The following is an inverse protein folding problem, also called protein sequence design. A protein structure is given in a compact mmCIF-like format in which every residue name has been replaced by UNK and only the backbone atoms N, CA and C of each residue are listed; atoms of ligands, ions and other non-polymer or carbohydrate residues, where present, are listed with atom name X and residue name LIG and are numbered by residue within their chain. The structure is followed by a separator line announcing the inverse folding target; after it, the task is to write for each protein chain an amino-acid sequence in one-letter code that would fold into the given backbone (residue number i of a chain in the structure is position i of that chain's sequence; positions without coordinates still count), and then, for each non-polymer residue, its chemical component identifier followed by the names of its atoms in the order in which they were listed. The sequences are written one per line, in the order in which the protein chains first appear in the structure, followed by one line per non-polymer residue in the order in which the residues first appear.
data_IF_573976715436
#
_entry.id   IF_573976715436
#
_cell.length_a   1.000
_cell.length_b   1.000
_cell.length_c   1.000
_cell.angle_alpha   90.00
_cell.angle_beta   90.00
_cell.angle_gamma   90.00
#
_symmetry.space_group_name_H-M   'P 1'
#
loop_
_entity.id
_entity.type
_entity.pdbx_description
1 polymer ?
#
# COMPACT_ATOMS: atom_id res chain seq x y z
N UNK A 1 18.72 34.05 33.18
CA UNK A 1 18.77 35.21 32.23
C UNK A 1 17.87 35.06 30.93
N UNK A 2 16.67 35.15 30.63
CA UNK A 2 15.80 34.90 29.75
C UNK A 2 16.28 35.69 28.08
N UNK A 3 15.83 35.04 26.90
CA UNK A 3 14.67 35.14 25.83
C UNK A 3 14.75 34.57 25.06
N UNK A 4 13.14 34.74 24.64
CA UNK A 4 12.99 33.58 23.86
C UNK A 4 13.02 34.03 22.61
N UNK A 5 13.11 33.11 21.27
CA UNK A 5 11.48 32.43 20.05
C UNK A 5 12.69 32.04 19.44
N UNK A 6 11.40 31.16 18.77
CA UNK A 6 11.41 30.64 17.65
C UNK A 6 10.66 28.94 17.07
N UNK A 7 9.49 28.98 17.58
CA UNK A 7 8.13 28.31 16.44
C UNK A 7 8.71 26.84 16.51
N UNK A 8 7.29 25.93 17.24
CA UNK A 8 7.14 25.05 17.07
C UNK A 8 6.15 24.95 16.49
N UNK A 9 5.75 23.84 15.56
CA UNK A 9 4.25 23.06 15.25
C UNK A 9 4.42 21.88 15.38
N UNK A 10 4.43 21.31 16.51
CA UNK A 10 3.59 20.47 17.06
C UNK A 10 2.16 20.05 17.34
N UNK A 11 1.54 19.26 16.25
CA UNK A 11 0.32 19.07 16.38
C UNK A 11 0.06 17.88 17.47
N UNK A 12 -0.04 18.25 19.05
CA UNK A 12 -1.01 17.81 20.08
C UNK A 12 -1.93 18.19 20.53
N UNK A 13 -3.07 16.87 20.70
CA UNK A 13 -4.31 16.83 20.97
C UNK A 13 -4.67 18.18 21.17
N UNK A 14 -6.40 18.40 20.73
CA UNK A 14 -6.98 19.53 22.46
C UNK A 14 -8.33 18.81 22.44
N UNK A 15 -8.69 17.81 23.61
CA UNK A 15 -9.92 17.71 24.38
C UNK A 15 -10.27 18.90 25.34
N UNK A 16 -11.15 19.31 24.96
CA UNK A 16 -12.15 20.36 26.11
C UNK A 16 -13.33 20.11 25.97
N UNK A 17 -14.17 20.67 26.83
CA UNK A 17 -15.02 20.36 26.91
C UNK A 17 -16.15 20.20 26.52
N UNK A 18 -17.19 19.58 26.48
CA UNK A 18 -18.94 19.83 25.18
C UNK A 18 -19.41 20.80 26.57
N UNK A 19 -19.12 22.24 25.70
CA UNK A 19 -20.21 22.96 26.04
C UNK A 19 -21.95 22.97 25.25
N UNK A 20 -22.29 23.50 25.69
CA UNK A 20 -23.69 23.36 25.40
C UNK A 20 -24.39 23.96 23.71
N UNK A 21 -24.98 22.63 23.05
CA UNK A 21 -25.72 22.74 22.03
C UNK A 21 -26.45 24.47 22.37
N UNK A 22 -26.85 25.42 21.86
CA UNK A 22 -27.75 25.81 21.00
C UNK A 22 -27.08 27.38 20.89
N UNK A 23 -27.85 27.93 18.80
CA UNK A 23 -26.93 28.95 18.40
C UNK A 23 -25.90 28.77 17.05
N UNK A 24 -25.93 27.97 16.11
CA UNK A 24 -25.41 27.92 15.05
C UNK A 24 -26.73 27.98 14.09
N UNK A 25 -27.03 29.01 13.45
CA UNK A 25 -28.50 29.21 12.55
C UNK A 25 -27.78 28.04 11.30
N UNK A 26 -29.29 27.21 10.62
CA UNK A 26 -29.55 27.21 9.20
C UNK A 26 -28.51 28.17 8.11
N UNK A 27 -27.25 27.91 7.42
CA UNK A 27 -26.93 28.19 6.69
C UNK A 27 -27.12 26.30 5.78
N UNK A 28 -27.97 26.93 4.63
CA UNK A 28 -28.55 25.27 4.00
C UNK A 28 -26.57 25.33 3.25
N UNK A 29 -26.07 24.36 3.49
CA UNK A 29 -25.09 23.62 3.39
C UNK A 29 -25.21 22.91 1.54
N UNK A 30 -24.98 23.65 0.35
CA UNK A 30 -25.32 23.00 -0.65
C UNK A 30 -24.47 22.10 -1.16
N UNK A 31 -23.93 20.98 -0.74
CA UNK A 31 -23.14 19.88 -1.89
C UNK A 31 -24.12 19.64 -3.03
N UNK A 32 -23.42 19.95 -4.04
CA UNK A 32 -23.73 19.37 -5.27
C UNK A 32 -22.48 18.45 -5.94
N UNK A 33 -22.82 17.65 -6.41
CA UNK A 33 -21.90 16.76 -7.95
C UNK A 33 -22.43 17.27 -8.97
N UNK A 34 -21.75 17.43 -9.45
CA UNK A 34 -21.27 17.52 -11.16
C UNK A 34 -20.27 17.50 -11.93
N UNK A 35 -20.88 16.90 -13.62
CA UNK A 35 -19.28 16.53 -14.05
C UNK A 35 -18.84 17.53 -14.17
N UNK A 36 -17.38 17.47 -14.65
CA UNK A 36 -16.23 18.26 -15.03
C UNK A 36 -16.49 18.70 -16.19
N UNK A 37 -16.79 19.72 -16.43
CA UNK A 37 -16.81 20.50 -17.99
C UNK A 37 -15.85 21.92 -18.18
N UNK A 38 -15.82 22.38 -17.06
CA UNK A 38 -15.01 23.89 -17.36
C UNK A 38 -13.73 23.84 -16.99
N UNK A 39 -12.49 24.17 -17.73
CA UNK A 39 -11.42 24.15 -17.84
C UNK A 39 -10.75 24.92 -16.41
N UNK A 40 -11.15 25.65 -15.99
CA UNK A 40 -10.58 26.49 -14.78
C UNK A 40 -10.87 25.50 -13.65
N UNK A 41 -12.14 24.91 -13.52
CA UNK A 41 -12.34 23.37 -12.15
C UNK A 41 -11.39 22.68 -12.63
N UNK A 42 -10.74 22.19 -14.39
CA UNK A 42 -9.64 21.45 -14.31
C UNK A 42 -8.16 21.85 -13.53
N UNK A 43 -8.14 22.78 -13.84
CA UNK A 43 -6.92 23.22 -13.23
C UNK A 43 -6.67 23.61 -11.32
N UNK A 44 -8.10 23.80 -11.37
CA UNK A 44 -8.00 23.88 -9.40
C UNK A 44 -8.28 22.82 -8.87
N UNK A 45 -8.79 22.00 -9.67
CA UNK A 45 -8.83 20.42 -9.27
C UNK A 45 -7.72 19.84 -9.34
N UNK A 46 -6.78 19.67 -10.51
CA UNK A 46 -5.55 19.13 -10.12
C UNK A 46 -4.05 19.95 -9.40
N UNK A 47 -4.97 20.98 -8.77
CA UNK A 47 -4.10 21.57 -7.64
C UNK A 47 -4.82 20.78 -6.37
N UNK A 48 -5.75 20.90 -6.03
CA UNK A 48 -6.36 20.21 -4.99
C UNK A 48 -5.99 18.91 -4.61
N UNK A 49 -6.08 18.26 -6.01
CA UNK A 49 -5.56 16.63 -5.87
C UNK A 49 -4.07 16.77 -5.70
N UNK A 50 -2.97 17.81 -5.84
CA UNK A 50 -1.43 17.08 -5.49
C UNK A 50 -1.52 17.95 -3.74
N UNK A 51 -2.33 18.74 -3.44
CA UNK A 51 -2.31 18.91 -2.15
C UNK A 51 -3.01 17.59 -1.60
N UNK A 52 -3.40 16.96 -1.66
CA UNK A 52 -4.35 15.46 -1.22
C UNK A 52 -3.64 14.25 -1.32
N UNK A 53 -2.67 14.31 -2.05
CA UNK A 53 -1.82 13.17 -2.23
C UNK A 53 -0.20 13.51 -2.13
N UNK A 54 0.58 12.37 -2.18
CA UNK A 54 2.03 12.15 -1.66
C UNK A 54 2.51 12.62 -2.70
N UNK A 55 3.52 13.23 -3.10
CA UNK A 55 4.11 13.74 -4.22
C UNK A 55 4.25 13.80 -5.45
N UNK A 56 4.70 12.33 -5.64
CA UNK A 56 5.01 11.46 -6.45
C UNK A 56 4.23 10.94 -7.02
N UNK A 57 2.62 10.59 -6.41
CA UNK A 57 1.64 10.35 -6.90
C UNK A 57 0.47 11.70 -7.36
N UNK A 58 0.71 12.74 -6.81
CA UNK A 58 0.09 13.90 -6.94
C UNK A 58 0.50 14.24 -8.39
N UNK A 59 1.74 14.31 -9.28
CA UNK A 59 2.27 14.46 -10.54
C UNK A 59 1.14 13.63 -11.41
N UNK A 60 0.99 12.55 -10.96
CA UNK A 60 0.14 11.01 -12.21
C UNK A 60 -1.04 11.31 -12.13
N UNK A 61 -1.64 12.59 -11.30
CA UNK A 61 -3.41 12.89 -11.25
C UNK A 61 -3.28 13.59 -12.53
N UNK A 62 -3.96 12.86 -13.13
CA UNK A 62 -4.99 13.29 -14.39
C UNK A 62 -6.53 13.44 -14.49
N UNK A 63 -8.03 14.46 -15.12
CA UNK A 63 -8.34 13.51 -15.50
C UNK A 63 -9.20 13.22 -16.68
N UNK A 64 -10.51 12.73 -16.31
CA UNK A 64 -11.26 12.63 -17.70
C UNK A 64 -12.39 13.06 -17.80
N UNK A 65 -13.24 12.57 -19.21
CA UNK A 65 -14.31 12.89 -19.69
C UNK A 65 -15.71 12.19 -18.56
N UNK A 66 -15.21 11.45 -17.85
CA UNK A 66 -15.85 10.80 -16.71
C UNK A 66 -15.45 11.54 -15.42
N UNK A 67 -15.14 12.45 -14.97
CA UNK A 67 -14.93 13.26 -13.90
C UNK A 67 -16.04 13.75 -13.59
N UNK A 68 -16.19 13.70 -12.05
CA UNK A 68 -17.32 14.16 -11.59
C UNK A 68 -16.74 14.69 -10.21
N UNK A 69 -16.80 16.59 -10.12
CA UNK A 69 -16.75 17.02 -8.81
C UNK A 69 -17.86 17.31 -7.65
N UNK A 70 -17.15 17.61 -6.90
CA UNK A 70 -18.19 18.03 -5.42
C UNK A 70 -18.28 19.70 -5.02
N UNK A 71 -19.16 20.09 -5.57
CA UNK A 71 -18.72 21.46 -4.61
C UNK A 71 -19.50 21.58 -3.60
N UNK A 72 -18.94 22.23 -2.86
CA UNK A 72 -19.50 22.74 -1.15
C UNK A 72 -19.25 24.22 -0.71
N UNK A 73 -20.25 24.67 -0.82
CA UNK A 73 -20.75 26.13 -0.22
C UNK A 73 -20.28 26.95 -1.44
N UNK A 74 -20.13 26.64 -2.60
CA UNK A 74 -19.76 26.96 -3.82
C UNK A 74 -18.42 26.39 -4.21
N UNK A 75 -17.49 26.43 -3.63
CA UNK A 75 -15.85 26.09 -3.74
C UNK A 75 -16.23 24.45 -4.16
N UNK A 76 -14.71 24.26 -4.51
CA UNK A 76 -14.46 22.87 -5.08
C UNK A 76 -14.05 22.46 -3.71
N UNK A 77 -14.43 21.30 -3.61
CA UNK A 77 -14.26 20.00 -2.07
C UNK A 77 -13.64 18.83 -2.49
N UNK A 78 -13.87 18.39 -3.79
CA UNK A 78 -13.19 16.94 -4.26
C UNK A 78 -13.65 16.89 -5.45
N UNK A 79 -12.89 15.38 -6.16
CA UNK A 79 -13.70 14.66 -7.16
C UNK A 79 -13.27 12.93 -7.05
N UNK A 80 -14.10 12.55 -8.09
CA UNK A 80 -14.19 11.19 -8.50
C UNK A 80 -13.56 11.13 -9.80
N UNK A 81 -12.28 10.36 -10.33
CA UNK A 81 -11.61 10.32 -11.54
C UNK A 81 -11.73 9.00 -11.90
N UNK A 82 -12.83 8.54 -12.90
CA UNK A 82 -13.14 7.98 -13.51
C UNK A 82 -12.61 7.07 -14.70
N UNK A 83 -12.56 6.11 -15.32
CA UNK A 83 -12.15 5.42 -16.32
C UNK A 83 -13.02 4.51 -16.87
N UNK A 84 -13.38 3.75 -18.34
CA UNK A 84 -14.28 2.61 -18.69
C UNK A 84 -12.75 1.78 -19.22
N UNK A 85 -13.05 0.82 -18.65
CA UNK A 85 -12.31 -0.71 -19.66
C UNK A 85 -13.56 -1.23 -20.37
N UNK A 86 -12.99 -1.14 -21.84
CA UNK A 86 -13.81 -1.85 -22.61
C UNK A 86 -13.83 -2.91 -22.54
N UNK A 87 -14.75 -4.54 -22.05
CA UNK A 87 -14.39 -5.72 -22.49
C UNK A 87 -15.32 -5.87 -23.35
N UNK A 88 -15.91 -6.01 -24.39
CA UNK A 88 -16.84 -6.21 -25.52
C UNK A 88 -17.70 -5.09 -25.89
N UNK A 89 -18.17 -4.35 -26.86
CA UNK A 89 -18.47 -3.51 -27.55
C UNK A 89 -19.96 -3.03 -26.86
N UNK A 90 -20.27 -4.08 -26.03
CA UNK A 90 -21.88 -3.58 -24.97
C UNK A 90 -21.45 -3.92 -23.54
N UNK A 91 -20.45 -4.18 -22.49
CA UNK A 91 -20.24 -4.52 -21.43
C UNK A 91 -18.95 -3.26 -21.22
N UNK A 92 -18.71 -2.57 -20.52
CA UNK A 92 -17.43 -1.88 -19.89
C UNK A 92 -17.14 -2.53 -18.33
N UNK A 93 -15.93 -1.98 -17.73
CA UNK A 93 -15.38 -2.05 -16.37
C UNK A 93 -15.16 -0.76 -16.06
N UNK A 94 -16.06 -0.28 -15.04
CA UNK A 94 -16.10 0.75 -14.52
C UNK A 94 -14.61 1.27 -13.27
N UNK A 95 -13.97 2.19 -13.67
CA UNK A 95 -12.25 2.33 -12.98
C UNK A 95 -12.52 3.24 -12.18
N UNK A 96 -12.78 3.46 -10.96
CA UNK A 96 -12.40 4.42 -9.84
C UNK A 96 -10.86 4.72 -9.50
N UNK A 97 -10.33 5.70 -10.16
CA UNK A 97 -8.97 5.68 -10.56
C UNK A 97 -7.88 6.61 -9.55
N UNK A 98 -8.61 7.89 -9.16
CA UNK A 98 -8.46 8.82 -8.08
C UNK A 98 -10.08 9.41 -7.17
N UNK A 99 -9.98 9.70 -5.91
CA UNK A 99 -10.72 10.20 -5.09
C UNK A 99 -10.09 10.39 -4.48
N UNK A 100 -10.93 12.23 -4.21
CA UNK A 100 -10.02 13.13 -3.09
C UNK A 100 -11.21 14.24 -2.93
N UNK A 101 -10.53 14.62 -1.56
CA UNK A 101 -11.47 15.79 -0.83
C UNK A 101 -10.66 16.60 -0.37
N UNK A 102 -11.03 17.99 -0.23
CA UNK A 102 -10.09 18.70 0.95
C UNK A 102 -10.29 18.73 2.21
N UNK A 103 -8.91 18.79 2.78
CA UNK A 103 -8.76 18.84 4.11
C UNK A 103 -9.71 19.46 4.85
N UNK A 104 -10.05 20.79 4.76
CA UNK A 104 -10.94 21.54 5.05
C UNK A 104 -12.87 21.10 5.61
N UNK A 105 -12.65 20.09 4.77
CA UNK A 105 -14.23 20.04 4.71
C UNK A 105 -14.33 18.14 4.89
N UNK A 106 -13.20 17.36 5.53
CA UNK A 106 -13.22 16.29 5.96
C UNK A 106 -14.27 15.73 7.02
N UNK A 107 -14.86 14.91 7.14
CA UNK A 107 -15.92 14.26 7.69
C UNK A 107 -17.17 14.71 7.33
N UNK A 108 -17.65 15.54 6.13
CA UNK A 108 -18.88 16.26 5.80
C UNK A 108 -19.37 15.40 4.58
N UNK A 109 -19.00 13.77 4.54
CA UNK A 109 -19.62 12.79 3.87
C UNK A 109 -19.53 12.96 2.30
N UNK A 110 -18.70 14.23 1.87
CA UNK A 110 -18.48 14.20 0.34
C UNK A 110 -17.37 12.93 -0.05
N UNK A 111 -16.68 12.35 0.24
CA UNK A 111 -16.47 11.38 0.03
C UNK A 111 -17.43 10.25 -1.03
N UNK A 112 -18.03 9.96 0.46
CA UNK A 112 -18.90 8.79 0.05
C UNK A 112 -19.96 8.96 -0.88
N UNK A 113 -20.78 10.77 -0.82
CA UNK A 113 -21.60 11.21 -1.64
C UNK A 113 -20.85 10.79 -3.43
N UNK A 114 -19.73 11.53 -3.46
CA UNK A 114 -18.55 11.41 -4.61
C UNK A 114 -18.67 9.49 -5.33
N UNK A 115 -18.76 8.63 -4.33
CA UNK A 115 -18.85 7.59 -4.72
C UNK A 115 -19.79 6.53 -5.43
N UNK A 116 -21.25 7.34 -4.48
CA UNK A 116 -22.78 6.91 -4.99
C UNK A 116 -22.74 7.70 -5.93
N UNK A 117 -22.51 8.98 -6.39
CA UNK A 117 -22.59 9.25 -7.69
C UNK A 117 -21.87 8.68 -8.72
N UNK A 118 -20.74 8.80 -8.17
CA UNK A 118 -19.85 7.72 -9.56
C UNK A 118 -20.10 6.28 -9.76
N UNK A 119 -20.69 6.14 -9.06
CA UNK A 119 -21.26 4.41 -9.16
C UNK A 119 -22.94 4.71 -9.75
N UNK A 120 -23.49 5.40 -9.38
CA UNK A 120 -24.77 5.55 -10.59
C UNK A 120 -24.07 5.59 -11.62
N UNK A 121 -23.69 7.08 -12.35
CA UNK A 121 -22.88 7.19 -13.50
C UNK A 121 -22.21 6.11 -14.10
N UNK A 122 -21.38 4.95 -13.68
CA UNK A 122 -20.97 4.36 -13.92
C UNK A 122 -21.60 3.33 -14.66
N UNK A 123 -22.98 2.89 -13.55
CA UNK A 123 -23.92 1.99 -14.24
C UNK A 123 -24.26 2.36 -15.50
N UNK A 124 -24.89 3.28 -15.62
CA UNK A 124 -25.87 4.64 -16.66
C UNK A 124 -24.36 4.47 -18.44
N UNK A 125 -23.50 3.96 -17.81
CA UNK A 125 -22.45 3.33 -18.66
C UNK A 125 -22.07 1.83 -19.30
N UNK A 126 -23.12 1.13 -18.89
CA UNK A 126 -23.07 0.09 -19.16
C UNK A 126 -21.86 -1.00 -18.42
N UNK A 127 -21.26 -0.68 -17.05
CA UNK A 127 -20.34 -1.16 -16.44
C UNK A 127 -20.95 -2.14 -15.73
N UNK A 128 -20.51 -3.76 -15.76
CA UNK A 128 -20.67 -4.61 -15.70
C UNK A 128 -20.37 -4.90 -14.27
N UNK A 129 -18.98 -4.34 -13.45
CA UNK A 129 -18.64 -4.24 -12.48
C UNK A 129 -17.82 -2.90 -12.28
N UNK A 130 -17.24 -2.12 -11.39
CA UNK A 130 -16.76 -0.97 -10.72
C UNK A 130 -15.71 -1.54 -10.03
N UNK A 131 -14.25 -0.89 -10.41
CA UNK A 131 -13.27 -1.63 -9.55
C UNK A 131 -12.14 -0.40 -8.98
N UNK A 132 -11.71 -0.46 -8.21
CA UNK A 132 -10.54 0.34 -7.59
C UNK A 132 -9.66 -0.30 -6.97
N UNK A 133 -8.30 0.26 -6.79
CA UNK A 133 -7.57 0.33 -5.76
C UNK A 133 -7.15 0.95 -4.70
N UNK A 134 -7.03 0.16 -3.63
CA UNK A 134 -6.61 0.84 -2.48
C UNK A 134 -5.93 0.40 -1.67
N UNK A 135 -4.96 1.25 -0.99
CA UNK A 135 -3.23 0.80 -0.20
C UNK A 135 -4.57 0.04 1.41
N UNK A 136 -3.73 -1.16 1.10
CA UNK A 136 -3.87 -2.00 2.98
C UNK A 136 -4.77 -1.17 3.84
N UNK A 137 -3.66 -0.03 4.18
CA UNK A 137 -3.61 0.72 5.20
C UNK A 137 -4.29 1.98 5.12
N UNK A 138 -4.90 2.41 3.88
CA UNK A 138 -5.88 3.28 3.84
C UNK A 138 -6.76 3.17 3.96
N UNK A 139 -7.47 3.31 5.76
CA UNK A 139 -8.62 2.77 6.01
C UNK A 139 -9.55 3.59 6.10
N UNK A 140 -9.51 5.04 5.75
CA UNK A 140 -10.83 5.82 5.10
C UNK A 140 -10.98 5.68 4.06
N UNK A 141 -10.09 5.53 2.60
CA UNK A 141 -11.04 4.86 1.67
C UNK A 141 -11.83 3.63 1.44
N UNK A 142 -10.63 2.43 2.38
CA UNK A 142 -11.72 1.61 2.33
C UNK A 142 -12.38 1.29 3.01
N UNK A 143 -12.98 1.95 3.97
CA UNK A 143 -14.27 2.15 4.48
C UNK A 143 -15.54 3.06 3.88
N UNK A 144 -15.01 3.64 3.09
CA UNK A 144 -15.90 4.47 1.79
C UNK A 144 -16.49 3.06 0.82
N UNK A 145 -15.78 2.45 0.17
CA UNK A 145 -15.58 1.97 -0.80
C UNK A 145 -16.38 0.12 0.28
N UNK A 146 -15.99 -0.37 0.80
CA UNK A 146 -16.94 -1.08 1.72
C UNK A 146 -18.03 -0.60 1.85
N UNK A 147 -18.51 0.43 2.44
CA UNK A 147 -20.15 0.93 2.73
C UNK A 147 -20.93 1.11 1.51
N UNK A 148 -20.20 1.00 0.28
CA UNK A 148 -20.80 1.31 -1.12
C UNK A 148 -20.93 -0.36 -1.79
N UNK A 149 -20.68 -0.95 -1.19
CA UNK A 149 -20.82 -2.35 -1.20
C UNK A 149 -19.63 -3.35 -1.97
N UNK A 150 -18.52 -2.89 -1.99
CA UNK A 150 -17.21 -3.20 -2.40
C UNK A 150 -16.48 -4.27 -1.56
N UNK A 151 -16.01 -5.31 -2.16
CA UNK A 151 -15.59 -6.26 -1.38
C UNK A 151 -14.07 -6.73 -2.30
N UNK A 152 -13.47 -6.89 -1.18
CA UNK A 152 -11.81 -7.25 -1.82
C UNK A 152 -11.91 -8.52 -2.62
N UNK A 153 -11.58 -8.35 -3.79
CA UNK A 153 -11.15 -9.48 -5.21
C UNK A 153 -9.61 -10.19 -5.14
N UNK A 154 -10.06 -11.42 -5.29
CA UNK A 154 -8.57 -11.57 -6.03
C UNK A 154 -8.82 -11.14 -7.47
N UNK A 155 -7.25 -11.64 -8.82
CA UNK A 155 -7.34 -11.34 -9.76
C UNK A 155 -8.03 -12.12 -10.60
N UNK A 156 -8.42 -13.75 -9.74
CA UNK A 156 -8.86 -14.57 -10.51
C UNK A 156 -10.56 -14.61 -10.64
N UNK A 157 -11.62 -13.99 -10.34
CA UNK A 157 -12.65 -13.65 -10.24
C UNK A 157 -12.68 -12.78 -11.55
N UNK A 158 -12.17 -11.79 -11.40
CA UNK A 158 -11.37 -11.03 -12.64
C UNK A 158 -11.24 -11.72 -14.10
N UNK A 159 -10.33 -12.82 -13.83
CA UNK A 159 -10.14 -13.55 -14.96
C UNK A 159 -11.28 -14.46 -15.17
N UNK A 160 -11.58 -14.87 -14.39
CA UNK A 160 -13.12 -16.07 -14.44
C UNK A 160 -14.56 -14.78 -15.59
N UNK A 161 -14.23 -14.20 -14.83
CA UNK A 161 -15.55 -12.79 -15.36
C UNK A 161 -15.45 -12.94 -17.21
N UNK A 162 -14.12 -12.16 -16.98
CA UNK A 162 -13.80 -11.23 -18.27
C UNK A 162 -13.09 -11.95 -19.27
N UNK A 163 -12.31 -12.96 -18.93
CA UNK A 163 -10.83 -13.83 -19.98
C UNK A 163 -9.85 -12.59 -19.19
N UNK A 164 -8.34 -13.35 -19.86
CA UNK A 164 -7.26 -12.55 -19.05
C UNK A 164 -7.15 -11.24 -19.94
N UNK A 165 -7.87 -11.47 -21.40
CA UNK A 165 -7.64 -10.40 -22.00
C UNK A 165 -8.00 -8.97 -21.27
N UNK A 166 -9.34 -9.19 -21.02
CA UNK A 166 -10.06 -8.26 -20.24
C UNK A 166 -9.69 -7.63 -18.80
N UNK A 167 -8.74 -9.14 -18.44
CA UNK A 167 -8.22 -8.49 -17.06
C UNK A 167 -7.22 -7.45 -17.16
N UNK A 168 -6.26 -7.63 -18.09
CA UNK A 168 -4.64 -7.09 -18.36
C UNK A 168 -5.24 -5.78 -19.09
N UNK A 169 -6.59 -5.56 -19.63
CA UNK A 169 -7.23 -4.31 -20.19
C UNK A 169 -7.58 -3.37 -18.64
N UNK A 170 -8.34 -4.05 -17.93
CA UNK A 170 -8.60 -3.99 -16.45
C UNK A 170 -7.40 -2.94 -15.40
N UNK A 171 -6.42 -4.34 -15.41
CA UNK A 171 -4.87 -4.28 -14.63
C UNK A 171 -4.27 -2.65 -15.64
N UNK A 172 -3.73 -2.94 -16.89
CA UNK A 172 -3.48 -1.62 -17.48
C UNK A 172 -4.08 -0.41 -17.23
N UNK A 173 -5.57 -0.32 -17.56
CA UNK A 173 -6.15 0.45 -16.98
C UNK A 173 -6.24 1.41 -15.62
N UNK A 174 -6.56 0.44 -14.62
CA UNK A 174 -5.97 1.06 -12.98
C UNK A 174 -4.58 1.04 -12.99
N UNK A 175 -3.55 1.07 -14.07
CA UNK A 175 -2.17 0.96 -13.14
C UNK A 175 -1.75 -0.27 -12.15
N UNK A 176 -2.43 -1.17 -11.29
CA UNK A 176 -2.30 -1.45 -10.47
C UNK A 176 -0.83 -2.37 -10.23
N UNK A 177 0.00 -2.80 -10.89
CA UNK A 177 1.57 -3.25 -11.26
C UNK A 177 2.07 -2.08 -11.01
N UNK A 178 1.73 -0.97 -10.50
CA UNK A 178 2.94 0.10 -9.65
C UNK A 178 2.06 0.42 -8.13
N UNK A 179 0.93 -0.38 -7.96
CA UNK A 179 0.13 0.24 -6.66
C UNK A 179 0.49 -1.07 -5.91
N UNK A 180 1.87 -0.88 -5.20
CA UNK A 180 2.31 -1.75 -4.51
C UNK A 180 1.33 -1.72 -2.81
N UNK A 181 1.16 -2.89 -2.33
CA UNK A 181 0.38 -3.33 -0.88
C UNK A 181 -1.10 -2.61 -1.53
N UNK A 182 -1.51 -2.55 -2.58
CA UNK A 182 -2.97 -2.21 -2.24
C UNK A 182 -3.95 -3.13 -3.13
N UNK A 183 -5.51 -3.61 -2.33
CA UNK A 183 -5.96 -4.23 -3.09
C UNK A 183 -6.86 -3.83 -3.77
N UNK A 184 -7.13 -4.92 -4.58
CA UNK A 184 -8.52 -4.73 -5.69
C UNK A 184 -9.80 -4.20 -4.59
N UNK A 185 -10.41 -3.62 -5.17
CA UNK A 185 -11.73 -4.01 -4.44
C UNK A 185 -12.68 -3.66 -5.75
N UNK A 186 -13.71 -4.61 -5.51
CA UNK A 186 -14.84 -4.43 -6.57
C UNK A 186 -16.27 -4.62 -6.33
N UNK A 187 -17.07 -3.77 -6.93
CA UNK A 187 -18.41 -3.91 -6.61
C UNK A 187 -19.27 -4.52 -7.73
N UNK A 188 -20.09 -5.47 -8.10
CA UNK A 188 -21.01 -5.87 -8.74
C UNK A 188 -20.65 -7.25 -9.13
N UNK A 189 -19.30 -7.66 -8.87
CA UNK A 189 -19.12 -9.21 -8.90
C UNK A 189 -19.25 -9.80 -7.56
N UNK A 190 -19.30 -11.88 -7.29
CA UNK A 190 -19.30 -12.54 -6.36
C UNK A 190 -18.32 -11.88 -5.45
N UNK A 191 -18.47 -12.10 -4.10
CA UNK A 191 -17.19 -12.80 -3.32
C UNK A 191 -16.44 -13.38 -3.78
N UNK A 192 -14.90 -13.72 -3.84
CA UNK A 192 -14.00 -14.33 -3.71
C UNK A 192 -14.74 -15.53 -3.31
N UNK A 193 -14.51 -17.01 -3.48
CA UNK A 193 -14.46 -18.19 -3.19
C UNK A 193 -13.45 -18.54 -1.49
N UNK A 194 -12.16 -17.79 -1.95
CA UNK A 194 -10.61 -17.93 -1.66
C UNK A 194 -10.12 -16.71 -1.49
N UNK A 195 -9.39 -16.75 0.01
CA UNK A 195 -8.60 -15.82 0.25
C UNK A 195 -6.90 -16.42 0.21
N UNK A 196 -6.06 -16.05 -0.85
CA UNK A 196 -4.69 -16.71 -0.71
C UNK A 196 -3.78 -16.67 0.78
N UNK A 197 -3.56 -17.83 1.21
CA UNK A 197 -3.31 -17.80 2.34
C UNK A 197 -1.53 -17.43 2.56
N UNK A 198 -0.72 -17.23 3.66
CA UNK A 198 0.72 -17.03 3.52
C UNK A 198 1.80 -17.30 2.75
N UNK A 199 1.01 -18.90 2.58
CA UNK A 199 2.02 -20.36 1.96
C UNK A 199 2.04 -19.47 0.73
N UNK A 200 1.31 -19.44 -0.14
CA UNK A 200 1.10 -19.05 -1.59
C UNK A 200 1.72 -18.27 -2.11
N UNK A 201 1.88 -16.80 -1.10
CA UNK A 201 2.77 -15.89 -1.00
C UNK A 201 3.74 -15.94 -0.62
N UNK A 202 4.51 -17.19 -0.19
CA UNK A 202 5.78 -17.30 0.11
C UNK A 202 6.37 -18.08 -0.88
N UNK A 203 5.61 -18.47 -1.42
CA UNK A 203 6.03 -19.60 -2.54
C UNK A 203 6.24 -19.00 -3.79
N UNK A 204 5.33 -17.63 -3.84
CA UNK A 204 5.52 -16.68 -5.37
C UNK A 204 7.09 -16.03 -4.92
N UNK A 205 7.12 -15.67 -3.81
CA UNK A 205 8.03 -14.93 -3.50
C UNK A 205 9.68 -15.61 -3.29
N UNK A 206 9.58 -17.14 -3.06
CA UNK A 206 10.49 -17.88 -3.22
C UNK A 206 11.12 -18.60 -4.29
N UNK A 207 9.84 -18.34 -5.21
CA UNK A 207 9.89 -18.31 -6.83
C UNK A 207 11.02 -17.58 -7.35
N UNK A 208 10.33 -16.74 -7.05
CA UNK A 208 11.34 -15.03 -7.44
C UNK A 208 12.45 -14.80 -7.40
N UNK A 209 13.04 -14.94 -5.97
CA UNK A 209 13.90 -15.18 -5.05
C UNK A 209 15.06 -16.35 -5.75
N UNK A 210 14.67 -17.05 -6.03
CA UNK A 210 15.25 -18.55 -6.66
C UNK A 210 15.37 -17.61 -8.10
N UNK A 211 14.62 -16.98 -8.72
CA UNK A 211 15.06 -16.65 -10.37
C UNK A 211 15.97 -15.66 -10.54
N UNK A 212 15.90 -14.75 -9.60
CA UNK A 212 16.31 -13.50 -9.11
C UNK A 212 18.15 -14.45 -9.02
N UNK A 213 18.38 -15.17 -7.97
CA UNK A 213 19.99 -15.26 -8.21
C UNK A 213 20.62 -16.26 -8.87
N UNK A 214 19.58 -17.03 -9.38
CA UNK A 214 20.12 -17.51 -10.88
C UNK A 214 20.47 -16.79 -11.60
N UNK A 215 20.05 -15.68 -11.96
CA UNK A 215 19.73 -14.92 -12.95
C UNK A 215 21.61 -14.04 -12.51
N UNK A 216 21.33 -13.44 -11.07
CA UNK A 216 22.69 -12.75 -10.85
C UNK A 216 24.32 -13.74 -10.87
N UNK A 217 23.81 -15.11 -10.43
CA UNK A 217 24.93 -15.68 -9.99
C UNK A 217 24.67 -17.53 -10.56
N UNK A 218 24.55 -16.79 -11.84
CA UNK A 218 24.14 -18.36 -12.58
C UNK A 218 25.13 -19.52 -13.21
N UNK A 219 26.41 -19.52 -12.18
CA UNK A 219 27.58 -20.38 -12.45
C UNK A 219 26.97 -21.73 -11.61
N UNK A 220 27.52 -22.88 -12.49
CA UNK A 220 26.88 -24.17 -11.50
C UNK A 220 27.69 -24.35 -10.46
N UNK A 221 28.48 -23.87 -9.82
CA UNK A 221 29.05 -23.70 -8.65
C UNK A 221 28.20 -23.11 -7.36
N UNK A 222 27.70 -21.77 -7.95
CA UNK A 222 26.34 -20.94 -6.92
C UNK A 222 25.32 -21.73 -6.62
N UNK A 223 24.96 -22.31 -7.99
CA UNK A 223 23.81 -23.18 -8.25
C UNK A 223 23.61 -24.17 -6.51
N UNK A 224 24.33 -24.70 -5.94
CA UNK A 224 24.48 -25.52 -5.26
C UNK A 224 24.38 -24.67 -3.79
N UNK A 225 24.09 -23.21 -3.68
CA UNK A 225 23.73 -22.39 -3.02
C UNK A 225 22.32 -21.66 -2.79
N UNK A 226 21.47 -22.41 -3.92
CA UNK A 226 20.16 -22.12 -3.98
C UNK A 226 19.30 -22.23 -1.97
N UNK A 227 19.35 -23.69 -2.08
CA UNK A 227 18.97 -24.36 -0.70
C UNK A 227 19.21 -22.88 0.33
N UNK A 228 20.42 -22.54 0.83
CA UNK A 228 20.74 -21.36 1.66
C UNK A 228 19.38 -19.84 0.91
N UNK A 229 19.82 -19.82 -0.10
CA UNK A 229 18.70 -18.17 -0.63
C UNK A 229 17.35 -18.88 -0.09
N UNK A 230 17.29 -19.93 -0.31
CA UNK A 230 15.39 -20.32 -0.10
C UNK A 230 15.19 -20.07 1.32
N UNK A 231 16.37 -20.82 2.16
CA UNK A 231 16.40 -20.16 3.65
C UNK A 231 16.50 -19.46 4.15
N UNK A 232 17.79 -18.33 3.74
CA UNK A 232 17.38 -16.82 3.85
C UNK A 232 15.90 -16.35 3.53
N UNK A 233 14.89 -16.25 2.23
CA UNK A 233 14.14 -16.39 2.01
C UNK A 233 12.69 -16.32 3.35
N UNK A 234 12.94 -17.41 3.82
CA UNK A 234 11.86 -18.39 4.82
C UNK A 234 12.24 -17.27 5.95
N UNK A 235 13.45 -16.82 6.24
CA UNK A 235 14.26 -16.83 7.66
C UNK A 235 13.70 -14.93 7.54
N UNK A 236 13.84 -14.41 6.93
CA UNK A 236 13.61 -13.05 6.51
C UNK A 236 11.43 -13.07 6.44
N UNK A 237 11.49 -13.74 5.72
CA UNK A 237 9.40 -13.51 5.94
C UNK A 237 9.40 -14.31 6.86
N UNK A 238 9.51 -14.93 8.20
CA UNK A 238 9.40 -15.30 9.22
C UNK A 238 9.93 -13.87 10.38
N UNK A 239 10.76 -13.41 9.68
CA UNK A 239 11.29 -11.92 10.38
C UNK A 239 9.54 -11.46 10.56
N UNK A 240 8.99 -11.03 9.34
CA UNK A 240 8.18 -10.23 8.77
C UNK A 240 7.15 -10.56 9.43
N UNK A 241 6.77 -11.89 9.45
CA UNK A 241 4.99 -12.62 9.71
C UNK A 241 4.96 -12.68 10.72
N UNK A 242 5.69 -13.19 11.72
CA UNK A 242 5.66 -14.09 12.94
C UNK A 242 5.81 -12.98 14.53
N UNK A 243 6.17 -11.81 14.54
CA UNK A 243 6.29 -10.97 15.47
C UNK A 243 4.85 -10.42 14.95
N UNK A 244 4.42 -9.88 14.16
CA UNK A 244 2.69 -9.56 14.56
C UNK A 244 2.03 -10.88 14.51
N UNK A 245 1.99 -12.08 14.33
CA UNK A 245 1.03 -13.10 14.38
C UNK A 245 0.92 -13.29 15.47
N UNK A 246 2.10 -13.55 16.88
CA UNK A 246 2.12 -13.75 18.04
C UNK A 246 1.41 -12.40 18.88
N UNK A 247 1.73 -10.94 18.36
CA UNK A 247 0.83 -10.11 19.06
C UNK A 247 -0.78 -10.20 18.57
N UNK A 248 -1.29 -10.40 18.04
CA UNK A 248 -2.57 -10.60 17.32
C UNK A 248 -3.19 -11.96 17.86
N UNK A 249 -2.44 -12.82 18.05
CA UNK A 249 -2.72 -14.14 18.80
C UNK A 249 -3.26 -13.75 20.46
N UNK A 250 -2.36 -12.99 21.07
CA UNK A 250 -2.36 -12.55 22.14
C UNK A 250 -3.26 -11.51 22.53
N UNK A 251 -3.81 -11.07 21.63
CA UNK A 251 -4.85 -10.06 21.68
C UNK A 251 -6.44 -10.50 21.16
N UNK A 252 -5.90 -11.66 21.21
CA UNK A 252 -7.74 -12.39 20.39
C UNK A 252 -7.95 -11.74 19.33
N UNK A 253 -7.94 -10.90 18.38
CA UNK A 253 -8.43 -10.44 17.32
C UNK A 253 -8.01 -11.06 16.00
N UNK A 254 -8.55 -11.31 15.20
CA UNK A 254 -8.71 -12.56 13.97
C UNK A 254 -7.95 -11.19 12.49
N UNK A 255 -6.96 -11.80 12.49
CA UNK A 255 -5.82 -11.03 11.42
C UNK A 255 -5.84 -12.08 10.18
N UNK A 256 -6.04 -11.92 9.01
CA UNK A 256 -5.69 -12.50 8.14
C UNK A 256 -4.28 -12.09 7.07
N UNK A 257 -3.53 -12.83 6.59
CA UNK A 257 -2.36 -12.76 5.64
C UNK A 257 -3.11 -11.90 4.46
N UNK A 258 -2.88 -10.88 3.78
CA UNK A 258 -3.20 -10.70 2.28
C UNK A 258 -1.35 -10.46 1.53
N UNK A 259 -1.24 -11.21 0.77
CA UNK A 259 -0.13 -11.17 -0.80
C UNK A 259 -0.53 -10.07 -1.23
N UNK A 260 1.02 -9.29 -1.63
CA UNK A 260 0.85 -8.21 -2.49
C UNK A 260 0.73 -8.33 -3.81
N UNK A 261 -0.05 -9.77 -4.55
CA UNK A 261 0.28 -10.51 -5.80
C UNK A 261 0.46 -9.37 -6.65
N UNK A 262 -0.22 -7.66 -6.84
CA UNK A 262 -0.09 -6.92 -7.95
C UNK A 262 1.72 -6.69 -7.87
N UNK A 263 2.31 -6.92 -7.37
CA UNK A 263 3.39 -6.75 -7.14
C UNK A 263 4.35 -7.42 -7.78
N UNK A 264 3.92 -8.97 -8.19
CA UNK A 264 4.81 -10.07 -8.54
C UNK A 264 5.51 -9.74 -9.70
N UNK A 265 4.49 -9.05 -11.13
CA UNK A 265 5.04 -9.38 -11.95
C UNK A 265 6.30 -8.34 -11.78
N UNK A 266 5.73 -7.01 -11.72
CA UNK A 266 7.61 -6.20 -11.09
C UNK A 266 8.00 -6.39 -10.58
N UNK A 267 8.21 -7.51 -9.49
CA UNK A 267 8.90 -8.27 -8.86
C UNK A 267 9.62 -9.03 -9.66
N UNK A 268 9.09 -9.72 -10.54
CA UNK A 268 10.08 -11.16 -11.27
C UNK A 268 10.77 -10.16 -12.69
N UNK A 269 9.92 -9.20 -12.82
CA UNK A 269 10.58 -8.60 -13.95
C UNK A 269 12.05 -7.87 -13.46
N UNK A 270 11.69 -7.21 -12.04
CA UNK A 270 13.44 -6.86 -11.52
C UNK A 270 14.14 -8.40 -11.66
N UNK A 271 13.87 -9.55 -10.95
CA UNK A 271 14.52 -10.67 -10.89
C UNK A 271 15.11 -10.69 -12.45
N UNK A 272 14.29 -11.38 -13.76
CA UNK A 272 14.77 -11.51 -14.52
C UNK A 272 15.96 -10.51 -15.33
N UNK A 273 15.35 -9.53 -15.81
CA UNK A 273 16.30 -8.29 -16.71
C UNK A 273 17.84 -7.66 -15.30
N UNK A 274 17.37 -7.79 -13.72
CA UNK A 274 18.56 -7.57 -13.02
C UNK A 274 19.26 -8.41 -12.04
N UNK A 275 18.87 -9.31 -11.91
CA UNK A 275 18.72 -10.54 -11.28
C UNK A 275 18.79 -9.85 -9.88
N UNK A 276 17.98 -8.66 -9.40
CA UNK A 276 17.78 -8.45 -8.37
C UNK A 276 16.52 -8.93 -7.86
N UNK A 277 16.25 -8.99 -6.03
CA UNK A 277 15.21 -9.25 -5.35
C UNK A 277 14.92 -8.40 -4.94
N UNK A 278 13.13 -7.99 -5.82
CA UNK A 278 12.76 -6.97 -5.13
C UNK A 278 11.33 -7.57 -4.09
N UNK A 279 11.49 -7.77 -2.63
CA UNK A 279 10.41 -8.50 -1.77
C UNK A 279 8.56 -7.76 -2.04
N UNK A 280 8.03 -8.86 -2.17
CA UNK A 280 6.59 -8.64 -2.14
C UNK A 280 6.07 -9.63 -0.86
N UNK A 281 5.98 -9.23 0.31
CA UNK A 281 5.68 -10.35 1.33
C UNK A 281 4.32 -10.05 1.60
N UNK A 282 4.00 -9.51 1.29
CA UNK A 282 2.16 -8.62 2.20
C UNK A 282 2.34 -9.15 3.08
N UNK A 283 1.49 -8.42 4.15
CA UNK A 283 0.94 -8.61 5.35
C UNK A 283 -0.35 -9.00 5.83
N UNK A 284 -0.26 -9.05 7.29
CA UNK A 284 -1.38 -8.90 8.16
C UNK A 284 -2.03 -7.54 8.13
N UNK A 285 -3.61 -8.13 8.26
CA UNK A 285 -4.48 -6.43 8.65
C UNK A 285 -5.90 -7.53 9.35
N UNK A 286 -6.39 -6.58 9.57
CA UNK A 286 -7.45 -6.97 10.65
C UNK A 286 -8.81 -8.18 9.59
N UNK A 287 -9.66 -8.73 9.58
CA UNK A 287 -9.91 -9.94 9.11
C UNK A 287 -11.15 -8.87 8.86
N UNK A 288 -11.95 -7.97 9.78
CA UNK A 288 -13.24 -6.76 9.34
C UNK A 288 -12.24 -5.91 8.55
N UNK A 289 -12.86 -5.81 7.29
CA UNK A 289 -12.26 -4.65 6.66
C UNK A 289 -13.02 -3.01 7.03
N UNK A 290 -14.18 -3.10 7.64
CA UNK A 290 -14.18 -1.68 8.34
C UNK A 290 -12.88 -0.86 9.22
N UNK A 291 -11.88 -1.33 9.43
CA UNK A 291 -11.39 -0.68 10.94
C UNK A 291 -10.65 0.71 10.53
N UNK A 292 -10.04 0.60 11.91
CA UNK A 292 -8.92 1.67 11.57
C UNK A 292 -7.51 1.88 11.89
N UNK A 293 -6.54 2.67 10.87
CA UNK A 293 -5.27 2.26 10.90
C UNK A 293 -4.62 2.91 12.18
N UNK A 294 -5.07 3.70 12.72
CA UNK A 294 -5.27 4.74 13.79
C UNK A 294 -5.09 3.60 15.20
N UNK A 295 -6.28 3.02 15.17
CA UNK A 295 -6.30 1.93 16.51
C UNK A 295 -5.61 0.93 16.56
N UNK A 296 -4.93 0.42 15.30
CA UNK A 296 -3.86 -0.58 15.12
C UNK A 296 -2.45 -0.39 14.82
N UNK A 297 -2.35 1.00 15.23
CA UNK A 297 -0.93 1.45 15.10
C UNK A 297 0.29 1.18 16.20
N UNK A 298 -0.47 0.95 17.36
CA UNK A 298 0.33 0.45 18.62
C UNK A 298 0.70 -1.41 18.19
N UNK A 299 0.04 -1.78 17.85
CA UNK A 299 0.16 -3.00 17.72
C UNK A 299 1.20 -3.45 16.54
N UNK A 300 1.19 -2.76 15.76
CA UNK A 300 1.82 -2.71 13.70
C UNK A 300 3.09 -2.16 14.67
N UNK A 301 3.26 -0.96 15.10
CA UNK A 301 4.50 -0.27 15.49
C UNK A 301 5.37 -1.59 16.18
N UNK A 302 4.49 -1.96 16.97
CA UNK A 302 5.42 -2.41 18.00
C UNK A 302 6.12 -4.46 17.67
N UNK A 303 5.24 -4.85 16.81
CA UNK A 303 5.67 -5.67 16.07
C UNK A 303 6.83 -5.82 14.73
N UNK A 304 6.53 -4.79 14.15
CA UNK A 304 7.94 -4.56 13.56
C UNK A 304 8.83 -3.60 13.76
N UNK A 305 9.08 -3.18 14.92
CA UNK A 305 10.01 -2.73 15.42
C UNK A 305 10.95 -4.06 15.76
N UNK A 306 10.29 -4.70 16.29
CA UNK A 306 10.85 -6.63 16.70
C UNK A 306 11.29 -6.81 14.94
N UNK A 307 10.26 -7.02 14.14
CA UNK A 307 10.93 -7.50 12.74
C UNK A 307 11.88 -6.72 12.51
N UNK A 308 11.99 -5.79 12.91
CA UNK A 308 12.95 -5.14 11.80
C UNK A 308 14.59 -4.93 12.68
N UNK A 309 14.40 -5.03 14.18
CA UNK A 309 15.29 -5.14 15.13
C UNK A 309 15.94 -6.50 14.83
N UNK A 310 15.22 -7.65 14.61
CA UNK A 310 15.63 -9.13 13.67
C UNK A 310 16.14 -9.22 12.65
N UNK A 311 15.84 -8.27 11.45
CA UNK A 311 16.55 -7.82 10.20
C UNK A 311 17.84 -7.95 10.40
N UNK A 312 18.12 -6.43 11.12
CA UNK A 312 19.09 -5.37 11.11
C UNK A 312 20.26 -6.37 12.03
N UNK A 313 19.95 -6.83 13.06
CA UNK A 313 20.64 -7.92 13.97
C UNK A 313 21.41 -8.94 12.92
N UNK A 314 20.37 -10.00 12.46
CA UNK A 314 20.97 -10.74 11.79
C UNK A 314 21.96 -10.74 10.38
N UNK A 315 21.44 -9.36 9.65
CA UNK A 315 22.61 -9.14 8.89
C UNK A 315 24.08 -8.24 9.90
N UNK A 316 24.07 -7.74 10.85
CA UNK A 316 25.45 -7.04 11.55
C UNK A 316 25.86 -8.12 11.86
N UNK A 317 24.95 -9.51 12.31
CA UNK A 317 25.74 -10.62 13.21
C UNK A 317 26.88 -11.51 11.71
N UNK A 318 26.32 -11.76 10.78
CA UNK A 318 26.75 -11.97 9.42
C UNK A 318 28.06 -11.45 9.25
N UNK A 319 28.08 -10.29 8.99
CA UNK A 319 28.73 -9.17 8.40
C UNK A 319 30.07 -8.65 9.27
N UNK A 320 29.81 -9.16 11.03
CA UNK A 320 30.42 -8.95 12.03
C UNK A 320 30.95 -10.27 12.23
N UNK A 321 30.97 -11.51 11.73
CA UNK A 321 31.46 -12.62 12.09
C UNK A 321 31.22 -13.31 11.13
N UNK A 322 31.72 -13.00 10.02
CA UNK A 322 31.77 -14.27 9.01
C UNK A 322 32.54 -15.61 8.96
N UNK A 323 33.71 -15.74 10.02
CA UNK A 323 34.25 -17.29 9.81
C UNK A 323 33.32 -18.26 10.58
N UNK A 324 32.29 -16.96 11.09
CA UNK A 324 31.00 -18.47 11.63
C UNK A 324 30.21 -19.32 10.76
N UNK A 325 30.15 -18.81 9.47
CA UNK A 325 29.41 -19.18 8.43
C UNK A 325 30.33 -19.68 7.35
N UNK A 326 29.38 -20.26 6.34
CA UNK A 326 29.73 -20.70 4.90
C UNK A 326 29.88 -19.41 4.31
N UNK A 327 30.49 -19.25 3.35
CA UNK A 327 30.53 -18.12 2.64
C UNK A 327 29.22 -17.97 1.31
N UNK A 328 28.90 -19.63 0.78
CA UNK A 328 27.36 -19.61 0.37
C UNK A 328 26.11 -18.78 1.17
N UNK A 329 26.50 -19.26 2.45
CA UNK A 329 25.25 -18.77 3.30
C UNK A 329 25.30 -17.09 3.77
N UNK A 330 26.49 -16.97 3.71
CA UNK A 330 26.58 -15.17 3.83
C UNK A 330 25.98 -14.79 2.66
N UNK A 331 26.50 -15.01 1.57
CA UNK A 331 26.16 -14.10 0.44
C UNK A 331 24.64 -14.65 0.17
N UNK A 332 24.02 -15.71 0.66
CA UNK A 332 22.82 -15.94 0.56
C UNK A 332 22.06 -14.71 1.47
N UNK A 333 22.60 -14.79 2.63
CA UNK A 333 21.66 -13.47 3.63
C UNK A 333 21.83 -12.09 3.55
N UNK A 334 22.65 -12.40 2.65
CA UNK A 334 23.16 -10.69 2.42
C UNK A 334 22.15 -10.22 1.28
N UNK A 335 21.97 -11.00 -0.29
CA UNK A 335 21.28 -10.95 -0.82
C UNK A 335 19.91 -10.94 -0.86
N UNK A 336 19.11 -11.84 0.03
CA UNK A 336 17.97 -11.96 0.31
C UNK A 336 17.91 -10.59 1.41
N UNK A 337 18.60 -10.59 2.74
CA UNK A 337 18.41 -8.96 3.86
C UNK A 337 18.57 -7.58 3.15
N UNK A 338 19.70 -7.40 2.64
CA UNK A 338 19.47 -6.56 2.00
C UNK A 338 18.76 -5.87 0.90
N UNK A 339 18.06 -6.91 0.39
CA UNK A 339 16.74 -6.62 -0.27
C UNK A 339 15.48 -6.17 0.40
N UNK A 340 15.21 -6.52 1.82
CA UNK A 340 14.34 -6.63 3.09
C UNK A 340 15.09 -4.90 3.40
N UNK A 341 16.00 -5.18 3.97
CA UNK A 341 16.73 -3.52 4.71
C UNK A 341 16.70 -1.85 3.84
N UNK A 342 16.61 -2.48 2.27
CA UNK A 342 16.37 -1.38 1.15
C UNK A 342 14.67 -1.22 1.27
N UNK A 343 14.09 -1.70 0.86
CA UNK A 343 12.76 -1.51 0.28
C UNK A 343 11.88 -1.80 1.79
N UNK A 344 11.78 -2.53 3.38
CA UNK A 344 10.77 -2.82 3.89
C UNK A 344 11.26 -2.51 5.02
N UNK A 345 12.45 -1.31 5.03
CA UNK A 345 13.33 -0.94 6.17
C UNK A 345 13.36 0.88 5.98
N UNK A 346 14.50 1.11 4.95
CA UNK A 346 14.21 2.24 4.89
C UNK A 346 13.36 3.38 3.66
N UNK A 347 12.89 3.01 2.78
CA UNK A 347 11.63 3.38 2.40
C UNK A 347 10.37 3.18 2.70
N UNK A 348 10.14 4.73 3.18
CA UNK A 348 8.59 4.96 3.83
C UNK A 348 8.02 5.36 3.35
N UNK A 349 8.65 6.13 2.04
CA UNK A 349 7.50 6.73 1.57
C UNK A 349 6.78 6.27 0.06
N UNK A 350 5.79 6.76 -0.71
CA UNK A 350 5.12 6.29 -1.69
C UNK A 350 6.09 5.92 -2.98
N UNK A 351 6.09 4.96 -3.75
CA UNK A 351 4.97 4.04 -3.44
C UNK A 351 4.94 2.76 -2.22
N UNK A 352 6.15 2.87 -1.52
CA UNK A 352 6.67 2.02 -0.64
C UNK A 352 5.98 1.98 1.23
N UNK A 353 4.67 3.17 1.05
CA UNK A 353 4.39 3.22 2.05
C UNK A 353 3.72 1.74 3.01
N UNK A 354 3.41 1.02 2.22
CA UNK A 354 2.90 -0.45 2.40
C UNK A 354 3.42 -1.28 3.48
N UNK A 355 4.82 -0.86 3.34
CA UNK A 355 6.47 -1.94 4.22
C UNK A 355 6.27 -1.09 5.50
N UNK A 356 6.93 -2.43 5.95
CA UNK A 356 7.10 -1.78 7.69
C UNK A 356 7.97 -0.69 8.45
N UNK A 357 8.70 -0.07 7.53
CA UNK A 357 9.41 0.99 8.14
C UNK A 357 8.46 1.71 7.77
N UNK A 358 7.24 2.32 7.26
CA UNK A 358 6.31 3.01 7.79
C UNK A 358 5.68 3.03 8.44
N UNK A 359 5.48 1.80 9.22
CA UNK A 359 4.21 1.85 10.19
C UNK A 359 4.99 1.89 11.64
N UNK A 360 6.54 1.73 11.44
CA UNK A 360 7.39 2.23 12.71
C UNK A 360 7.31 3.42 12.57
N UNK A 361 7.77 4.42 11.86
CA UNK A 361 7.50 5.44 11.63
C UNK A 361 6.52 6.39 11.55
N UNK A 362 5.25 6.04 11.39
CA UNK A 362 3.81 6.37 11.89
C UNK A 362 3.64 6.24 13.64
N UNK A 363 4.76 5.12 13.95
CA UNK A 363 4.56 4.94 15.60
C UNK A 363 5.55 5.62 16.50
N UNK A 364 6.59 5.64 15.86
CA UNK A 364 7.48 6.06 16.69
C UNK A 364 8.96 6.55 15.60
N UNK A 365 8.67 8.22 15.49
CA UNK A 365 9.78 8.57 14.34
C UNK A 365 11.56 8.03 15.22
N UNK A 366 11.67 8.27 15.94
CA UNK A 366 12.69 8.32 16.87
C UNK A 366 13.21 6.53 16.46
N UNK A 367 11.92 5.52 16.79
CA UNK A 367 12.75 4.05 16.24
C UNK A 367 13.05 3.89 15.23
N UNK A 368 12.20 4.36 14.22
CA UNK A 368 12.66 4.55 13.18
C UNK A 368 14.07 5.17 12.18
N UNK A 369 14.22 6.31 12.99
CA UNK A 369 15.65 6.82 12.83
C UNK A 369 16.77 6.10 13.05
N UNK A 370 16.77 5.62 14.92
CA UNK A 370 17.62 4.54 15.34
C UNK A 370 17.94 3.25 14.24
N UNK A 371 16.57 2.56 13.84
CA UNK A 371 16.29 1.45 13.17
C UNK A 371 17.07 1.82 11.87
N UNK A 372 17.02 2.78 11.11
CA UNK A 372 17.30 3.32 9.62
C UNK A 372 19.06 3.83 9.85
N UNK A 373 19.56 4.02 11.19
CA UNK A 373 21.06 4.53 11.08
C UNK A 373 21.63 3.16 11.08
N UNK A 374 21.18 2.30 11.72
CA UNK A 374 21.59 1.21 11.54
C UNK A 374 21.69 0.07 10.60
N UNK A 375 20.58 0.21 10.32
CA UNK A 375 20.07 -0.30 8.50
C UNK A 375 21.09 0.25 7.42
N UNK A 376 21.44 1.86 7.52
CA UNK A 376 22.31 2.23 6.85
C UNK A 376 23.81 1.92 7.01
N UNK A 377 24.27 1.96 8.41
CA UNK A 377 25.60 1.33 8.54
C UNK A 377 25.42 0.13 7.95
N UNK A 378 24.48 -1.21 8.28
CA UNK A 378 24.73 -2.43 7.84
C UNK A 378 25.13 -2.17 6.46
N UNK A 379 24.30 -1.58 5.57
CA UNK A 379 24.79 -1.23 4.20
C UNK A 379 25.96 -0.66 3.98
N UNK A 380 26.79 0.02 4.50
CA UNK A 380 27.84 0.74 4.19
C UNK A 380 28.82 -0.01 4.65
N UNK A 381 28.93 -1.62 5.69
CA UNK A 381 29.78 -2.45 6.04
C UNK A 381 29.87 -3.15 4.60
N UNK A 382 28.03 -3.81 4.38
CA UNK A 382 28.31 -4.70 3.21
C UNK A 382 28.83 -4.21 1.99
N UNK A 383 28.82 -3.25 1.53
CA UNK A 383 29.76 -2.27 0.47
C UNK A 383 31.03 -2.66 0.52
N UNK A 384 31.73 -2.25 1.78
CA UNK A 384 33.02 -2.06 2.15
C UNK A 384 33.50 -3.71 2.10
N UNK A 385 32.89 -4.49 2.57
CA UNK A 385 33.66 -6.07 2.95
C UNK A 385 33.00 -6.40 1.03
N UNK A 386 32.17 -6.56 0.55
CA UNK A 386 31.68 -6.96 -0.80
C UNK A 386 31.77 -6.38 -1.74
N UNK A 387 32.63 -5.61 -2.65
CA UNK A 387 32.53 -5.26 -3.65
C UNK A 387 31.75 -5.77 -5.05
#
# INVERSE_FOLDING_TARGET
MSFFNGNDSCCNIYSGPLKNSSECSNSNQKLVIEKLSLESDRKKLKKLGRESFPYLHGIFLDTTPHTLLARYNGEIAGAIVMKLAEITPDENVGIISWLFTSGDVRGAGIGEKLVREGMEYLKSKNCSAIVTAVDGYNTSSSKIFANNGYVIQNGTTLINRYGFKGYLRVWTKLKYYSEIGHFLWVYGLPEPENSSGPITSWLANLTIISIAFVVSYGHIQELANLYYVILAGILFMSFRYIPLKILTMIKSEQWIYRGWHNGYLLSLIVAIIFGAFFPMPGAQYPENIKWSYRDKIQYLGTAYIVSSLLMVSTLGIVLAFPGLFSVGFIHSILFVGISFLIFDILLIMAPFQCYMGRRVYDFSRISWIGIAAIAIIVLFLFMTSYP
#
